data_IF_099883037146
#
_entry.id   IF_099883037146
#
_cell.length_a   1.000
_cell.length_b   1.000
_cell.length_c   1.000
_cell.angle_alpha   90.00
_cell.angle_beta   90.00
_cell.angle_gamma   90.00
#
_symmetry.space_group_name_H-M   'P 1'
#
loop_
_entity.id
_entity.type
_entity.pdbx_description
1 polymer ?
#
# COMPACT_ATOMS: atom_id res chain seq x y z
N UNK A 1 -56.16 -54.50 -11.39
CA UNK A 1 -55.83 -53.53 -12.08
C UNK A 1 -55.56 -52.03 -11.54
N UNK A 2 -55.67 -52.38 -10.12
CA UNK A 2 -55.21 -50.98 -9.87
C UNK A 2 -53.62 -50.64 -8.79
N UNK A 3 -52.83 -51.93 -8.99
CA UNK A 3 -51.24 -51.32 -8.54
C UNK A 3 -50.61 -50.68 -9.62
N UNK A 4 -50.69 -51.11 -11.01
CA UNK A 4 -49.68 -50.63 -12.16
C UNK A 4 -50.03 -49.11 -12.40
N UNK A 5 -50.94 -48.59 -12.13
CA UNK A 5 -51.34 -47.20 -12.11
C UNK A 5 -50.69 -46.43 -10.86
N UNK A 6 -50.84 -47.05 -9.83
CA UNK A 6 -49.73 -46.19 -8.83
C UNK A 6 -48.32 -45.78 -9.14
N UNK A 7 -47.76 -47.54 -9.55
CA UNK A 7 -46.07 -46.93 -9.99
C UNK A 7 -46.05 -46.23 -10.96
N UNK A 8 -47.22 -45.86 -12.11
CA UNK A 8 -46.69 -44.97 -12.92
C UNK A 8 -46.74 -43.73 -12.73
N UNK A 9 -47.61 -43.48 -12.02
CA UNK A 9 -47.86 -42.09 -11.24
C UNK A 9 -46.38 -41.94 -10.45
N UNK A 10 -46.22 -42.21 -9.44
CA UNK A 10 -44.88 -42.40 -8.76
C UNK A 10 -43.77 -42.18 -9.32
N UNK A 11 -43.61 -42.99 -10.42
CA UNK A 11 -42.26 -42.91 -11.69
C UNK A 11 -42.33 -41.24 -12.29
N UNK A 12 -43.28 -40.98 -12.44
CA UNK A 12 -43.97 -39.69 -13.52
C UNK A 12 -43.59 -38.37 -12.09
N UNK A 13 -43.91 -38.78 -11.24
CA UNK A 13 -43.24 -37.47 -10.23
C UNK A 13 -41.93 -37.55 -9.57
N UNK A 14 -41.22 -38.44 -9.85
CA UNK A 14 -39.70 -38.77 -9.63
C UNK A 14 -39.19 -38.09 -10.70
N UNK A 15 -39.75 -38.51 -12.10
CA UNK A 15 -38.94 -37.77 -13.21
C UNK A 15 -39.18 -36.17 -13.33
N UNK A 16 -40.41 -35.41 -12.55
CA UNK A 16 -40.50 -34.18 -12.56
C UNK A 16 -39.92 -33.80 -11.38
N UNK A 17 -39.43 -34.04 -9.95
CA UNK A 17 -38.30 -34.05 -9.12
C UNK A 17 -37.07 -33.68 -9.89
N UNK A 18 -36.60 -34.91 -10.44
CA UNK A 18 -35.23 -35.11 -10.99
C UNK A 18 -34.86 -33.57 -12.00
N UNK A 19 -36.00 -33.63 -12.84
CA UNK A 19 -36.28 -32.04 -13.71
C UNK A 19 -36.10 -30.64 -12.88
N UNK A 20 -36.52 -30.82 -12.17
CA UNK A 20 -36.74 -29.65 -11.17
C UNK A 20 -35.37 -29.41 -10.29
N UNK A 21 -34.97 -30.79 -9.97
CA UNK A 21 -33.51 -30.82 -9.43
C UNK A 21 -32.43 -29.96 -10.33
N UNK A 22 -32.29 -30.71 -11.47
CA UNK A 22 -31.56 -30.46 -12.90
C UNK A 22 -31.31 -29.12 -13.29
N UNK A 23 -33.04 -28.13 -13.41
CA UNK A 23 -33.24 -26.99 -13.47
C UNK A 23 -32.70 -25.81 -12.23
N UNK A 24 -32.53 -26.74 -11.04
CA UNK A 24 -31.75 -25.51 -9.97
C UNK A 24 -30.58 -25.35 -10.11
N UNK A 25 -29.86 -26.28 -10.73
CA UNK A 25 -28.26 -26.09 -11.31
C UNK A 25 -27.87 -25.67 -12.04
N UNK A 26 -29.13 -25.03 -13.30
CA UNK A 26 -28.25 -24.43 -14.26
C UNK A 26 -28.77 -23.06 -14.59
N UNK A 27 -28.73 -22.37 -13.33
CA UNK A 27 -28.31 -21.03 -13.21
C UNK A 27 -27.47 -20.48 -12.42
N UNK A 28 -26.72 -20.48 -12.07
CA UNK A 28 -25.50 -19.85 -12.01
C UNK A 28 -24.77 -19.06 -12.75
N UNK A 29 -24.95 -18.30 -13.30
CA UNK A 29 -24.97 -17.01 -14.32
C UNK A 29 -24.06 -16.15 -12.82
N UNK A 30 -22.94 -16.49 -13.13
CA UNK A 30 -21.88 -15.97 -12.57
C UNK A 30 -21.98 -14.49 -13.38
N UNK A 31 -22.68 -13.72 -12.47
CA UNK A 31 -22.56 -12.49 -12.83
C UNK A 31 -20.93 -12.20 -12.52
N UNK A 32 -20.20 -12.29 -13.76
CA UNK A 32 -18.75 -11.52 -13.97
C UNK A 32 -19.37 -9.97 -13.56
N UNK A 33 -19.18 -9.43 -12.47
CA UNK A 33 -19.15 -8.17 -12.63
C UNK A 33 -18.13 -7.49 -13.36
N UNK A 34 -18.76 -7.19 -14.77
CA UNK A 34 -17.85 -6.48 -15.82
C UNK A 34 -17.59 -5.27 -15.45
N UNK A 35 -16.38 -4.95 -14.84
CA UNK A 35 -15.80 -3.98 -14.20
C UNK A 35 -15.55 -3.07 -15.62
N UNK A 36 -16.31 -2.03 -15.48
CA UNK A 36 -16.10 -0.88 -16.22
C UNK A 36 -15.07 -1.09 -17.58
N UNK A 37 -15.18 -1.47 -18.98
CA UNK A 37 -14.01 -1.46 -19.35
C UNK A 37 -12.88 -0.51 -19.55
N UNK A 38 -11.50 -1.16 -18.84
CA UNK A 38 -10.38 -0.02 -18.75
C UNK A 38 -10.53 0.31 -16.95
N UNK A 39 -11.21 0.02 -16.30
CA UNK A 39 -10.57 -0.26 -14.76
C UNK A 39 -10.12 -1.39 -14.34
N UNK A 40 -9.02 -0.54 -13.66
CA UNK A 40 -8.09 -1.93 -12.73
C UNK A 40 -7.79 -1.71 -11.83
N UNK A 41 -7.48 -2.71 -10.71
CA UNK A 41 -6.99 -2.30 -9.12
C UNK A 41 -5.71 -1.42 -8.93
N UNK A 42 -6.15 -0.70 -8.12
CA UNK A 42 -4.39 -0.45 -7.70
C UNK A 42 -3.92 -0.65 -7.12
N UNK A 43 -2.44 -1.43 -7.54
CA UNK A 43 -0.99 -2.36 -7.66
C UNK A 43 -0.41 -1.53 -6.78
N UNK A 44 0.04 -0.40 -7.27
CA UNK A 44 1.17 0.56 -7.12
C UNK A 44 0.92 0.52 -5.36
N UNK A 45 2.35 0.01 -4.68
CA UNK A 45 2.21 -0.04 -3.03
C UNK A 45 1.94 1.40 -2.56
N UNK A 46 2.30 2.46 -2.49
CA UNK A 46 2.32 3.61 -2.38
C UNK A 46 0.71 4.08 -2.03
N UNK A 47 0.00 3.89 -2.89
CA UNK A 47 -1.30 3.95 -3.40
C UNK A 47 -2.68 3.49 -2.92
N UNK A 48 -2.25 1.64 -3.39
CA UNK A 48 -2.95 0.84 -3.07
C UNK A 48 -3.89 1.19 -1.73
N UNK A 49 -5.67 0.63 -1.17
CA UNK A 49 -5.80 1.21 -0.19
C UNK A 49 -5.38 2.73 0.67
N UNK A 50 -4.72 3.44 0.27
CA UNK A 50 -4.53 4.52 0.50
C UNK A 50 -5.70 5.61 0.22
N UNK A 51 -5.81 5.02 -0.89
CA UNK A 51 -7.38 6.43 -1.29
C UNK A 51 -8.28 5.83 -0.96
N UNK A 52 -9.09 6.86 -1.21
CA UNK A 52 -10.50 6.84 -0.52
C UNK A 52 -11.40 5.51 -2.03
N UNK A 53 -10.59 5.29 -2.60
CA UNK A 53 -10.75 4.45 -3.95
C UNK A 53 -9.90 3.28 -4.01
N UNK A 54 -10.53 2.16 -4.76
CA UNK A 54 -9.54 0.99 -4.94
C UNK A 54 -9.40 0.68 -6.53
N UNK A 55 -9.54 1.55 -7.47
CA UNK A 55 -9.41 1.10 -8.61
C UNK A 55 -9.05 2.72 -9.52
N UNK A 56 -8.30 2.46 -10.56
CA UNK A 56 -8.13 3.95 -11.39
C UNK A 56 -8.13 3.10 -13.35
N UNK A 57 -7.88 4.47 -13.85
CA UNK A 57 -8.13 4.09 -15.46
C UNK A 57 -6.86 4.76 -15.94
N UNK A 58 -6.20 3.74 -16.77
CA UNK A 58 -5.02 4.41 -17.79
C UNK A 58 -5.35 4.38 -19.17
N UNK A 59 -5.13 5.28 -20.08
CA UNK A 59 -3.96 6.21 -19.99
C UNK A 59 -4.36 7.49 -18.70
N UNK A 60 -3.32 7.81 -17.80
CA UNK A 60 -3.73 9.30 -16.90
C UNK A 60 -3.80 10.30 -17.63
N UNK A 61 -3.44 11.42 -17.42
CA UNK A 61 -3.04 13.12 -17.83
C UNK A 61 -1.50 13.00 -18.26
N UNK A 62 -0.74 12.06 -17.72
CA UNK A 62 0.59 12.48 -18.24
C UNK A 62 0.83 11.67 -19.21
N UNK A 63 -0.19 10.41 -19.67
CA UNK A 63 0.37 9.34 -21.11
C UNK A 63 0.39 8.39 -20.76
N UNK A 64 0.82 8.16 -19.07
CA UNK A 64 1.04 6.50 -18.25
C UNK A 64 0.08 5.70 -18.67
N UNK A 65 0.37 4.76 -19.85
CA UNK A 65 -0.61 3.24 -20.17
C UNK A 65 -0.29 2.11 -18.88
N UNK A 66 0.44 2.15 -18.25
CA UNK A 66 0.20 1.16 -17.42
C UNK A 66 0.84 1.53 -15.53
N UNK A 67 0.43 1.15 -14.71
CA UNK A 67 0.46 1.16 -13.35
C UNK A 67 2.20 0.90 -13.77
N UNK A 68 3.05 -0.04 -14.11
CA UNK A 68 4.43 0.17 -13.65
C UNK A 68 5.20 1.39 -14.75
N UNK A 69 4.73 2.10 -15.27
CA UNK A 69 5.28 3.61 -15.56
C UNK A 69 4.72 4.51 -14.81
N UNK A 70 3.56 4.45 -14.21
CA UNK A 70 3.45 5.27 -12.79
C UNK A 70 4.05 5.04 -11.65
N UNK A 71 4.36 4.08 -11.61
CA UNK A 71 5.09 3.40 -10.40
C UNK A 71 6.66 4.18 -10.43
N UNK A 72 7.49 4.33 -11.64
CA UNK A 72 8.96 4.59 -11.80
C UNK A 72 8.41 5.73 -11.92
N UNK A 73 7.38 6.68 -12.45
CA UNK A 73 7.56 7.95 -12.52
C UNK A 73 7.69 8.70 -10.95
N UNK A 74 6.34 8.08 -10.19
CA UNK A 74 6.92 8.20 -9.07
C UNK A 74 7.18 8.16 -7.39
N UNK A 75 8.24 7.02 -8.13
CA UNK A 75 8.73 6.53 -7.17
C UNK A 75 10.32 7.30 -6.29
N UNK A 76 10.38 8.53 -7.42
CA UNK A 76 11.56 9.40 -6.55
C UNK A 76 10.86 10.49 -5.43
N UNK A 77 9.08 10.44 -5.28
CA UNK A 77 9.38 11.28 -4.42
C UNK A 77 8.49 10.51 -3.08
N UNK A 78 9.07 9.18 -2.97
CA UNK A 78 9.04 8.44 -1.78
C UNK A 78 9.34 8.94 -0.64
N UNK A 79 10.66 9.16 -0.74
CA UNK A 79 11.64 10.40 0.42
C UNK A 79 10.97 11.00 1.19
N UNK A 80 10.20 12.42 -0.02
CA UNK A 80 8.76 13.03 0.79
C UNK A 80 7.60 12.83 1.54
N UNK A 81 7.25 11.42 0.95
CA UNK A 81 5.61 10.86 1.75
C UNK A 81 6.11 10.17 3.07
N UNK A 82 7.53 9.55 3.15
CA UNK A 82 7.63 8.58 3.61
C UNK A 82 8.46 10.45 4.88
N UNK A 83 8.71 10.90 4.43
CA UNK A 83 9.30 12.39 5.34
C UNK A 83 8.20 12.75 5.79
N UNK A 84 6.81 12.61 5.59
CA UNK A 84 5.43 12.67 6.61
C UNK A 84 5.40 14.04 6.71
N UNK A 85 5.68 15.01 5.78
CA UNK A 85 5.99 16.55 5.68
C UNK A 85 4.03 16.97 5.80
N UNK A 86 3.19 16.01 5.13
CA UNK A 86 1.82 16.09 4.71
C UNK A 86 1.48 14.67 4.31
N UNK A 87 0.27 14.38 4.99
CA UNK A 87 -0.54 13.30 4.90
C UNK A 87 -1.11 13.34 3.69
N UNK A 88 -1.31 14.67 3.07
CA UNK A 88 -2.09 15.26 1.55
C UNK A 88 -0.69 15.04 0.34
N UNK A 89 0.29 14.77 0.52
CA UNK A 89 1.54 15.00 -0.24
C UNK A 89 0.96 13.62 -1.23
N UNK A 90 1.43 12.75 -0.53
CA UNK A 90 1.42 10.92 -0.77
C UNK A 90 -0.11 11.05 -1.36
N UNK A 91 -1.33 11.80 -0.79
CA UNK A 91 -2.80 11.89 -1.48
C UNK A 91 -2.72 12.39 -2.72
N UNK A 92 -1.67 13.30 -2.96
CA UNK A 92 -1.98 14.46 -4.29
C UNK A 92 -1.45 13.76 -5.05
N UNK A 93 0.12 13.11 -4.85
CA UNK A 93 0.46 12.48 -5.87
C UNK A 93 0.15 11.54 -6.42
N UNK A 94 -0.34 10.31 -5.57
CA UNK A 94 -1.07 9.46 -5.97
C UNK A 94 -2.24 8.93 -6.76
N UNK A 95 -3.16 10.40 -6.18
CA UNK A 95 -4.51 11.08 -7.26
C UNK A 95 -4.16 11.64 -8.46
N UNK A 96 -2.95 12.28 -8.46
CA UNK A 96 -2.42 12.73 -9.94
C UNK A 96 -2.17 11.74 -10.89
N UNK A 97 -1.35 10.87 -10.48
CA UNK A 97 -0.94 9.68 -11.48
C UNK A 97 -2.41 8.29 -11.42
N UNK A 98 -2.74 8.37 -10.56
CA UNK A 98 -4.20 6.96 -10.31
C UNK A 98 -5.63 7.78 -10.09
N UNK A 99 -5.96 8.54 -10.96
CA UNK A 99 -7.16 9.33 -10.85
C UNK A 99 -7.88 8.30 -10.84
N UNK A 100 -9.63 8.24 -9.75
CA UNK A 100 -10.53 7.68 -10.02
C UNK A 100 -10.97 7.84 -11.43
N UNK A 101 -11.62 7.10 -11.60
CA UNK A 101 -12.62 7.61 -13.23
C UNK A 101 -14.23 6.93 -12.77
N UNK A 102 -14.48 8.28 -12.92
CA UNK A 102 -16.53 8.71 -12.25
C UNK A 102 -17.14 8.24 -13.75
N UNK A 103 -17.54 6.87 -13.31
CA UNK A 103 -18.61 6.25 -14.76
C UNK A 103 -19.96 7.24 -15.12
N UNK A 104 -20.38 7.97 -13.87
CA UNK A 104 -21.93 8.92 -14.17
C UNK A 104 -21.43 9.85 -14.87
N UNK A 105 -19.53 10.31 -15.17
CA UNK A 105 -19.44 11.67 -15.87
C UNK A 105 -18.73 11.16 -16.52
N UNK A 106 -18.17 10.41 -16.81
CA UNK A 106 -17.14 9.42 -17.85
C UNK A 106 -15.90 10.46 -17.63
N UNK A 107 -15.24 10.44 -16.48
CA UNK A 107 -14.43 11.43 -16.32
C UNK A 107 -13.53 10.93 -14.88
N UNK A 108 -12.37 11.72 -16.00
CA UNK A 108 -11.00 11.13 -13.93
C UNK A 108 -11.35 12.17 -12.99
N UNK A 109 -11.57 11.76 -11.87
CA UNK A 109 -11.33 12.60 -10.87
C UNK A 109 -10.05 12.64 -10.22
N UNK A 110 -9.56 13.78 -10.82
CA UNK A 110 -7.97 14.58 -9.90
C UNK A 110 -8.05 15.06 -8.97
N UNK A 111 -6.72 15.39 -8.19
CA UNK A 111 -6.56 16.34 -6.74
C UNK A 111 -6.94 18.05 -7.07
N UNK A 112 -8.14 17.85 -6.17
CA UNK A 112 -8.08 19.80 -5.87
C UNK A 112 -7.28 20.45 -5.52
N UNK A 113 -7.27 22.15 -6.17
CA UNK A 113 -6.19 22.88 -5.56
C UNK A 113 -5.69 22.78 -4.18
N UNK A 114 -6.84 22.70 -3.52
CA UNK A 114 -6.32 22.73 -1.95
C UNK A 114 -5.87 21.56 -1.61
N UNK A 115 -5.99 20.32 -2.02
CA UNK A 115 -4.60 19.35 -1.66
C UNK A 115 -3.39 19.52 -2.69
N UNK A 116 -3.33 19.67 -3.46
CA UNK A 116 -2.45 20.38 -3.93
C UNK A 116 -1.85 21.55 -3.08
N UNK A 117 -2.49 22.44 -2.52
CA UNK A 117 -1.79 23.54 -2.11
C UNK A 117 -1.53 23.38 -0.24
N UNK A 118 -2.19 22.37 0.15
CA UNK A 118 -1.65 21.91 1.46
C UNK A 118 -0.39 21.21 1.51
N UNK A 119 -0.38 20.22 -0.01
CA UNK A 119 1.03 19.47 0.34
C UNK A 119 2.02 20.04 0.20
N UNK A 120 2.01 20.94 -0.84
CA UNK A 120 3.00 22.26 -1.51
C UNK A 120 3.24 22.67 0.08
N UNK A 121 2.59 23.31 0.48
CA UNK A 121 3.19 24.34 1.53
C UNK A 121 4.18 23.58 2.52
N UNK A 122 3.52 22.40 2.87
CA UNK A 122 4.07 21.99 4.04
C UNK A 122 5.64 21.04 3.97
N UNK A 123 5.46 20.61 2.22
CA UNK A 123 6.33 19.68 1.89
C UNK A 123 7.31 20.23 0.96
N UNK A 124 7.56 21.45 0.40
CA UNK A 124 7.97 22.48 -0.30
C UNK A 124 9.83 23.01 0.36
N UNK A 125 9.46 22.93 1.41
CA UNK A 125 10.87 23.09 2.48
C UNK A 125 11.40 21.85 2.47
N UNK A 126 10.79 20.98 2.99
CA UNK A 126 11.83 19.82 2.94
C UNK A 126 12.21 19.35 1.94
N UNK A 127 11.88 19.15 0.61
CA UNK A 127 12.11 18.86 -0.57
C UNK A 127 13.53 19.51 -1.14
N UNK A 128 13.16 21.25 -0.43
CA UNK A 128 14.39 21.75 -0.55
C UNK A 128 15.56 21.15 0.06
N UNK A 129 15.14 21.21 1.41
CA UNK A 129 16.18 20.47 2.56
C UNK A 129 16.93 19.23 1.83
N UNK A 130 16.42 18.09 1.11
CA UNK A 130 16.86 17.32 0.91
C UNK A 130 16.83 17.74 -1.43
N UNK A 131 17.67 18.60 -1.19
CA UNK A 131 18.47 19.35 -2.24
C UNK A 131 17.21 18.82 -3.38
N UNK A 132 15.67 18.98 -3.29
CA UNK A 132 14.82 18.96 -4.46
C UNK A 132 13.77 20.25 -4.55
N UNK A 133 13.56 19.95 -5.78
CA UNK A 133 12.30 21.65 -6.36
C UNK A 133 11.62 20.96 -6.52
N UNK A 134 9.74 22.01 -5.69
CA UNK A 134 8.73 21.29 -6.32
C UNK A 134 8.42 21.20 -7.46
N UNK A 135 7.79 20.15 -8.27
CA UNK A 135 8.00 20.34 -9.87
C UNK A 135 6.77 21.68 -10.18
N UNK A 136 7.81 22.34 -11.38
CA UNK A 136 7.39 23.44 -12.19
C UNK A 136 5.60 23.23 -12.74
N UNK A 137 5.73 22.07 -13.02
CA UNK A 137 4.53 21.19 -13.93
C UNK A 137 3.41 20.99 -12.91
N UNK A 138 3.34 21.35 -11.58
CA UNK A 138 2.64 20.74 -10.28
C UNK A 138 2.14 22.14 -9.63
N UNK A 139 1.77 23.03 -10.91
CA UNK A 139 0.98 24.09 -10.74
C UNK A 139 -0.32 24.29 -10.19
N UNK A 140 -0.64 24.57 -8.82
CA UNK A 140 -1.96 24.00 -7.96
C UNK A 140 -2.89 25.07 -8.80
N UNK A 141 -2.92 25.77 -8.99
CA UNK A 141 -4.05 26.70 -9.92
C UNK A 141 -4.03 26.01 -11.00
N UNK A 142 -4.03 24.95 -11.34
CA UNK A 142 -4.52 23.96 -12.87
C UNK A 142 -5.76 22.96 -12.28
N UNK A 143 -5.56 22.75 -10.94
CA UNK A 143 -6.69 21.74 -10.75
C UNK A 143 -7.94 22.75 -10.14
N UNK A 144 -9.27 21.78 -9.53
CA UNK A 144 -10.17 22.38 -9.43
C UNK A 144 -10.00 23.01 -8.24
N UNK A 145 -11.58 24.09 -7.93
CA UNK A 145 -11.43 23.93 -6.39
C UNK A 145 -12.12 23.30 -5.68
N UNK A 146 -12.11 23.19 -4.15
CA UNK A 146 -12.75 22.21 -3.75
C UNK A 146 -14.17 22.64 -3.38
N UNK A 147 -14.64 23.63 -3.52
CA UNK A 147 -16.04 23.77 -4.08
C UNK A 147 -16.85 22.97 -5.09
N UNK A 148 -16.06 22.69 -5.84
CA UNK A 148 -16.42 21.28 -6.93
C UNK A 148 -16.38 19.93 -6.61
N UNK A 149 -17.24 19.13 -6.34
CA UNK A 149 -17.87 17.85 -6.12
C UNK A 149 -17.00 17.22 -7.14
N UNK A 150 -16.05 17.20 -8.29
CA UNK A 150 -15.81 16.62 -8.84
C UNK A 150 -13.76 16.90 -8.62
N UNK A 151 -14.02 16.95 -7.37
CA UNK A 151 -12.18 16.64 -7.07
C UNK A 151 -11.85 16.25 -6.11
N UNK A 152 -10.52 14.93 -5.93
CA UNK A 152 -10.27 14.40 -4.72
C UNK A 152 -9.93 15.49 -3.44
N UNK A 153 -10.32 16.21 -2.27
CA UNK A 153 -10.39 16.74 -1.68
C UNK A 153 -9.12 16.49 -0.70
N UNK A 154 -8.49 17.28 0.29
CA UNK A 154 -7.93 16.64 1.20
C UNK A 154 -8.21 16.62 2.18
N UNK A 155 -7.56 15.56 3.02
CA UNK A 155 -7.19 14.73 4.33
C UNK A 155 -7.16 16.21 5.03
N UNK A 156 -7.97 15.71 6.65
CA UNK A 156 -7.31 16.74 7.46
C UNK A 156 -6.63 16.40 8.29
N UNK A 157 -5.81 17.30 8.64
CA UNK A 157 -4.07 17.35 9.19
C UNK A 157 -4.33 17.79 10.85
N UNK A 158 -3.56 16.77 11.30
CA UNK A 158 -2.99 17.25 12.63
C UNK A 158 -2.16 18.41 12.79
N UNK A 159 -2.90 19.36 13.92
CA UNK A 159 -2.29 20.97 14.29
C UNK A 159 -0.39 20.89 14.48
N UNK A 160 0.36 21.32 13.58
CA UNK A 160 1.48 21.13 13.99
C UNK A 160 2.37 21.72 15.65
N UNK A 161 1.24 22.92 16.06
CA UNK A 161 1.36 23.37 17.13
C UNK A 161 1.40 23.03 18.48
N UNK A 162 0.78 22.01 18.00
CA UNK A 162 0.96 20.68 19.77
C UNK A 162 2.34 19.81 19.29
N UNK A 163 2.91 20.99 19.52
CA UNK A 163 4.98 20.25 20.13
C UNK A 163 5.26 18.68 19.23
N UNK A 164 5.61 18.30 18.28
CA UNK A 164 6.89 17.13 18.19
C UNK A 164 8.20 17.91 17.46
N UNK A 165 8.62 18.31 18.22
CA UNK A 165 10.39 18.12 17.49
C UNK A 165 10.58 16.42 17.31
N UNK A 166 11.03 16.50 16.22
CA UNK A 166 11.81 15.02 15.86
C UNK A 166 12.72 14.35 17.13
N UNK A 167 11.78 13.89 17.79
CA UNK A 167 12.27 12.77 19.03
C UNK A 167 11.79 11.85 18.53
N UNK A 168 12.94 10.61 18.65
CA UNK A 168 12.54 9.42 17.99
C UNK A 168 12.37 8.88 19.84
N UNK A 169 11.45 8.07 20.04
CA UNK A 169 10.48 7.60 21.19
C UNK A 169 10.72 5.96 20.83
N UNK A 170 10.66 5.04 21.78
CA UNK A 170 9.99 3.62 21.39
C UNK A 170 8.68 3.75 22.03
N UNK A 171 8.03 2.74 21.08
CA UNK A 171 6.21 2.30 21.06
C UNK A 171 6.27 0.67 21.17
N UNK A 172 5.36 0.43 21.65
CA UNK A 172 5.20 -0.79 21.19
C UNK A 172 4.48 -1.67 20.66
N UNK A 173 4.92 -2.58 19.34
CA UNK A 173 4.50 -2.69 18.24
C UNK A 173 3.06 -3.33 18.01
N UNK A 174 2.02 -2.32 17.36
CA UNK A 174 1.04 -2.96 16.80
C UNK A 174 0.26 -3.10 16.25
N UNK A 175 1.21 -3.43 15.10
CA UNK A 175 1.22 -4.08 13.55
C UNK A 175 0.80 -5.46 13.57
N UNK A 176 -0.33 -5.53 13.34
CA UNK A 176 -1.07 -7.50 13.38
C UNK A 176 -0.08 -8.52 13.08
N UNK A 177 0.80 -7.84 11.50
CA UNK A 177 1.63 -9.04 11.63
C UNK A 177 2.98 -9.02 11.98
N UNK A 178 3.21 -8.28 12.56
CA UNK A 178 4.62 -8.09 13.27
C UNK A 178 4.36 -8.71 15.24
N UNK A 179 3.22 -9.35 15.34
CA UNK A 179 3.22 -9.75 17.11
C UNK A 179 4.40 -10.69 17.01
N UNK A 180 4.58 -11.50 18.10
CA UNK A 180 4.82 -12.44 18.52
C UNK A 180 6.93 -12.87 17.94
N UNK A 181 6.97 -11.36 17.76
CA UNK A 181 8.76 -11.28 17.04
C UNK A 181 9.34 -11.07 18.05
N UNK A 182 10.63 -11.52 18.20
CA UNK A 182 11.72 -11.41 19.33
C UNK A 182 11.83 -10.44 20.12
N UNK A 183 10.84 -9.20 19.40
CA UNK A 183 10.92 -8.36 20.52
C UNK A 183 9.95 -7.13 20.09
N UNK A 184 9.29 -6.75 21.36
CA UNK A 184 8.14 -6.34 21.42
C UNK A 184 8.16 -4.50 21.39
N UNK A 185 9.01 -4.02 21.18
CA UNK A 185 8.98 -2.04 21.10
C UNK A 185 9.93 -1.71 19.98
N UNK A 186 9.53 -0.91 19.45
CA UNK A 186 9.97 -0.81 17.99
C UNK A 186 10.31 1.14 18.25
N UNK A 187 11.21 1.78 17.27
CA UNK A 187 11.39 3.15 17.41
C UNK A 187 10.39 4.14 16.54
N UNK A 188 9.66 5.03 16.49
CA UNK A 188 8.82 5.78 16.09
C UNK A 188 9.66 7.35 16.15
N UNK A 189 9.91 7.72 15.07
CA UNK A 189 9.70 7.36 13.53
C UNK A 189 10.50 6.34 13.16
N UNK A 190 9.96 5.86 12.51
CA UNK A 190 10.75 4.58 11.49
C UNK A 190 11.91 5.18 10.49
N UNK A 191 11.94 4.30 9.99
CA UNK A 191 13.32 3.98 9.08
C UNK A 191 12.65 5.55 7.54
N UNK A 192 11.36 5.38 7.54
CA UNK A 192 10.55 5.83 6.82
C UNK A 192 9.71 7.61 7.29
N UNK A 193 10.49 7.91 7.96
CA UNK A 193 9.94 9.20 9.37
C UNK A 193 8.32 8.85 9.82
N UNK A 194 7.82 7.28 9.35
CA UNK A 194 5.74 7.45 9.72
C UNK A 194 6.13 7.73 11.27
N UNK A 195 5.15 8.06 11.87
CA UNK A 195 5.04 8.61 13.41
C UNK A 195 3.67 7.99 13.79
N UNK A 196 2.63 7.42 12.81
CA UNK A 196 1.35 6.69 13.17
C UNK A 196 0.89 5.80 13.07
N UNK A 197 1.23 5.00 13.94
CA UNK A 197 0.89 3.54 14.19
C UNK A 197 -0.03 2.91 13.18
N UNK A 198 -1.43 4.01 13.34
CA UNK A 198 -2.78 3.92 12.20
C UNK A 198 -2.32 3.34 10.93
N UNK A 199 -1.46 4.46 10.22
CA UNK A 199 -1.38 4.46 8.82
C UNK A 199 -0.13 3.35 8.23
N UNK A 200 0.91 3.60 9.22
CA UNK A 200 1.55 2.42 9.08
C UNK A 200 1.28 0.91 9.23
N UNK A 201 -0.24 0.28 9.78
CA UNK A 201 -0.59 -0.58 9.99
C UNK A 201 -1.21 -0.61 8.39
N UNK A 202 -1.85 0.30 8.06
CA UNK A 202 -2.43 0.37 6.62
C UNK A 202 -1.59 0.06 5.96
N UNK A 203 -0.36 0.85 5.74
CA UNK A 203 0.66 0.54 5.10
C UNK A 203 1.37 -0.71 4.95
N UNK A 204 1.94 -1.43 5.65
CA UNK A 204 2.27 -2.84 6.06
C UNK A 204 1.18 -4.22 5.84
N UNK A 205 -0.19 -3.83 5.90
CA UNK A 205 -0.97 -4.75 5.01
C UNK A 205 -0.81 -4.97 3.29
N UNK A 206 -0.14 -3.98 2.78
CA UNK A 206 -0.52 -4.60 1.22
C UNK A 206 1.20 -5.70 1.05
N UNK A 207 1.86 -6.09 2.58
CA UNK A 207 2.85 -7.24 1.99
C UNK A 207 1.66 -7.99 2.79
N UNK A 208 0.79 -8.17 3.03
CA UNK A 208 -0.10 -9.87 3.62
C UNK A 208 -0.44 -10.72 2.24
N UNK A 209 -0.85 -10.30 1.28
CA UNK A 209 -0.05 -11.42 0.37
C UNK A 209 1.42 -11.98 0.13
N UNK A 210 2.35 -10.87 0.28
CA UNK A 210 3.71 -11.75 -0.23
C UNK A 210 3.96 -12.21 1.25
N UNK A 211 3.72 -11.97 2.47
CA UNK A 211 3.66 -13.08 3.07
C UNK A 211 3.05 -14.05 3.68
N UNK A 212 1.97 -14.57 2.98
CA UNK A 212 1.13 -15.55 2.50
C UNK A 212 2.22 -16.58 1.84
N UNK A 213 2.78 -15.69 1.18
CA UNK A 213 3.55 -16.91 -0.01
C UNK A 213 4.58 -17.82 0.85
N UNK A 214 4.72 -17.11 1.39
CA UNK A 214 6.15 -17.88 2.59
C UNK A 214 7.19 -18.18 1.92
N UNK A 215 7.67 -17.02 0.98
CA UNK A 215 8.78 -16.87 0.26
C UNK A 215 10.53 -17.05 0.65
N UNK A 216 10.21 -16.53 2.04
CA UNK A 216 11.23 -16.34 2.62
C UNK A 216 11.09 -16.59 4.09
N UNK A 217 11.69 -17.46 5.09
CA UNK A 217 11.44 -17.97 6.60
C UNK A 217 11.65 -16.53 7.01
N UNK A 218 12.50 -15.32 6.76
CA UNK A 218 12.89 -14.07 7.30
C UNK A 218 11.90 -12.87 7.04
N UNK A 219 11.10 -13.09 6.19
CA UNK A 219 10.26 -12.00 5.53
C UNK A 219 9.45 -10.95 6.40
N UNK A 220 9.03 -11.76 7.10
CA UNK A 220 8.09 -11.23 8.50
C UNK A 220 9.06 -10.25 9.22
N UNK A 221 10.03 -10.92 9.55
CA UNK A 221 11.31 -10.36 10.27
C UNK A 221 11.78 -9.40 9.74
N UNK A 222 12.44 -9.61 8.63
CA UNK A 222 12.83 -8.37 7.96
C UNK A 222 12.05 -6.86 7.48
N UNK A 223 10.70 -7.33 7.27
CA UNK A 223 9.37 -6.19 7.03
C UNK A 223 9.61 -5.57 8.60
N UNK A 224 9.02 -6.29 8.99
CA UNK A 224 8.92 -5.82 11.03
C UNK A 224 9.81 -4.93 11.32
N UNK A 225 11.43 -5.16 11.25
CA UNK A 225 12.58 -4.58 11.46
C UNK A 225 12.30 -3.41 10.76
N UNK A 226 12.17 -3.12 9.39
CA UNK A 226 12.25 -1.80 9.14
C UNK A 226 11.19 -0.92 9.06
N UNK A 227 9.97 -1.17 9.51
CA UNK A 227 8.90 -0.53 9.94
C UNK A 227 8.56 -0.11 10.94
N UNK A 228 9.06 -1.04 12.18
CA UNK A 228 9.79 -0.83 13.28
C UNK A 228 11.01 -1.20 14.16
N UNK A 229 12.05 -0.58 14.03
CA UNK A 229 13.33 -1.04 14.16
C UNK A 229 13.23 -1.18 15.30
N UNK A 230 14.12 -2.12 16.51
CA UNK A 230 14.44 -2.19 17.61
C UNK A 230 14.80 -0.89 18.51
N UNK A 231 14.69 -0.43 19.41
CA UNK A 231 14.62 0.18 20.19
C UNK A 231 14.60 0.11 21.74
N UNK A 232 15.63 0.31 22.33
CA UNK A 232 16.00 0.03 23.78
C UNK A 232 15.63 1.79 24.10
N UNK A 233 14.97 1.52 25.33
CA UNK A 233 14.62 3.15 26.49
C UNK A 233 14.76 4.60 25.77
N UNK A 234 14.45 4.86 24.72
CA UNK A 234 14.54 6.12 23.82
C UNK A 234 15.98 6.23 23.85
N UNK A 235 17.10 5.45 23.47
CA UNK A 235 18.63 5.33 23.26
C UNK A 235 18.48 5.56 21.77
N UNK A 236 19.50 6.33 21.24
CA UNK A 236 19.65 6.55 20.00
C UNK A 236 21.44 6.00 19.80
N UNK A 237 21.36 5.44 18.86
CA UNK A 237 20.69 4.83 17.77
C UNK A 237 19.68 3.36 17.79
N UNK A 238 18.71 3.06 17.06
CA UNK A 238 17.80 2.23 17.13
C UNK A 238 18.64 1.02 16.07
N UNK A 239 18.30 -0.23 16.26
CA UNK A 239 18.85 -1.51 15.47
C UNK A 239 17.63 -1.80 14.07
N UNK A 240 18.43 -2.07 13.33
CA UNK A 240 17.58 -2.27 12.15
C UNK A 240 17.84 -3.51 11.01
N UNK A 241 17.37 -4.36 10.29
CA UNK A 241 18.04 -5.60 9.27
C UNK A 241 19.31 -5.25 8.98
N UNK A 242 19.84 -6.11 8.56
CA UNK A 242 21.51 -5.93 8.03
C UNK A 242 20.97 -5.75 6.69
N UNK A 243 21.87 -6.17 5.86
CA UNK A 243 21.96 -5.66 4.61
C UNK A 243 21.83 -7.01 4.31
N UNK A 244 22.72 -8.08 4.47
CA UNK A 244 22.74 -9.27 3.86
C UNK A 244 21.20 -10.04 4.36
N UNK A 245 20.54 -9.90 5.14
CA UNK A 245 18.95 -10.08 5.64
C UNK A 245 18.27 -9.63 4.35
N UNK A 246 18.79 -8.82 4.05
CA UNK A 246 17.76 -7.88 3.10
C UNK A 246 18.16 -8.35 1.94
N UNK A 247 19.16 -9.01 1.57
CA UNK A 247 19.26 -9.63 0.17
C UNK A 247 18.97 -10.90 0.04
N UNK A 248 18.83 -11.56 1.29
CA UNK A 248 18.37 -13.28 1.68
C UNK A 248 16.89 -12.96 0.74
N UNK A 249 16.08 -12.25 1.59
CA UNK A 249 14.65 -11.89 1.24
C UNK A 249 14.39 -11.18 -0.05
N UNK A 250 14.87 -10.09 -0.60
CA UNK A 250 14.67 -10.06 -1.97
C UNK A 250 15.22 -10.23 -2.59
N UNK A 251 16.25 -11.60 -2.70
CA UNK A 251 16.33 -12.65 -3.66
C UNK A 251 15.36 -13.58 -3.71
N UNK A 252 14.75 -13.87 -2.65
CA UNK A 252 13.36 -15.25 -2.34
C UNK A 252 12.20 -14.73 -2.57
N UNK A 253 12.00 -13.46 -2.24
CA UNK A 253 10.95 -13.07 -2.93
C UNK A 253 10.47 -11.70 -4.00
N UNK A 254 11.41 -10.95 -4.52
CA UNK A 254 11.21 -10.16 -5.52
C UNK A 254 10.46 -10.81 -6.75
N UNK A 255 10.39 -12.35 -7.25
CA UNK A 255 9.60 -13.08 -8.25
C UNK A 255 8.19 -12.79 -7.64
N UNK A 256 7.96 -13.51 -6.56
CA UNK A 256 6.77 -13.41 -5.70
C UNK A 256 5.79 -12.07 -5.60
N UNK A 257 7.03 -10.81 -5.29
CA UNK A 257 6.59 -9.60 -5.47
C UNK A 257 5.72 -8.77 -6.84
N UNK A 258 6.53 -9.55 -7.63
CA UNK A 258 6.17 -8.97 -8.74
C UNK A 258 5.17 -9.66 -9.78
N UNK A 259 4.63 -10.64 -9.21
CA UNK A 259 3.52 -11.72 -9.61
C UNK A 259 2.67 -10.78 -8.72
N UNK A 260 2.63 -10.66 -7.73
CA UNK A 260 1.16 -10.55 -6.65
C UNK A 260 1.03 -8.56 -7.23
N UNK A 261 1.84 -7.74 -8.10
CA UNK A 261 1.92 -6.60 -7.83
C UNK A 261 1.93 -5.97 -9.67
N UNK A 262 1.40 -6.91 -10.45
CA UNK A 262 1.34 -6.94 -11.60
C UNK A 262 2.64 -6.45 -12.19
N UNK A 263 3.73 -6.97 -11.99
CA UNK A 263 5.18 -7.14 -12.47
C UNK A 263 5.85 -5.69 -11.82
N UNK A 264 5.61 -5.11 -11.19
CA UNK A 264 6.49 -3.74 -10.41
C UNK A 264 7.62 -4.44 -9.58
N UNK A 265 8.38 -4.09 -9.84
CA UNK A 265 9.82 -4.08 -9.13
C UNK A 265 9.69 -4.29 -7.62
N UNK A 266 10.95 -4.63 -6.97
CA UNK A 266 11.21 -5.08 -5.42
C UNK A 266 11.28 -3.09 -5.06
N UNK A 267 10.37 -2.97 -4.11
CA UNK A 267 10.24 -1.17 -3.71
C UNK A 267 11.16 -1.20 -3.24
N UNK A 268 11.90 0.71 -3.84
CA UNK A 268 12.94 1.04 -3.52
C UNK A 268 13.10 1.36 -2.06
N UNK A 269 12.09 1.64 -1.48
CA UNK A 269 12.26 1.73 0.20
C UNK A 269 12.96 0.55 1.05
N UNK A 270 12.71 -0.12 0.33
CA UNK A 270 13.27 -1.48 0.95
C UNK A 270 14.45 -2.06 0.44
N UNK A 271 15.09 -1.37 -0.80
CA UNK A 271 16.35 -1.67 -1.52
C UNK A 271 17.53 -1.91 -0.53
N UNK A 272 17.94 -3.11 -0.66
CA UNK A 272 19.41 -3.29 0.28
C UNK A 272 20.50 -2.71 0.68
N UNK A 273 21.06 -1.66 -0.25
CA UNK A 273 21.92 -0.60 -0.32
C UNK A 273 21.30 0.31 1.23
N UNK A 274 19.95 0.51 1.29
CA UNK A 274 19.76 1.00 2.77
C UNK A 274 20.19 0.98 3.97
N UNK A 275 20.67 -0.15 3.60
CA UNK A 275 20.82 -1.23 5.42
C UNK A 275 22.03 -1.14 5.34
N UNK A 276 22.79 -0.59 6.89
CA UNK A 276 24.36 -1.04 7.20
C UNK A 276 24.73 -3.10 6.76
N UNK A 277 25.92 -2.97 6.80
CA UNK A 277 26.75 -3.94 6.93
C UNK A 277 26.54 -4.81 7.93
N UNK A 278 26.00 -6.47 8.51
CA UNK A 278 26.54 -6.89 9.80
C UNK A 278 27.99 -6.32 10.16
N UNK A 279 29.37 -6.49 9.36
CA UNK A 279 30.37 -6.12 9.80
C UNK A 279 30.55 -4.78 10.09
N UNK A 280 29.96 -3.68 9.45
CA UNK A 280 29.97 -2.40 9.47
C UNK A 280 30.34 -1.80 11.20
N UNK A 281 31.36 -0.97 11.32
CA UNK A 281 31.61 -0.28 12.31
C UNK A 281 31.25 0.99 12.47
N UNK A 282 29.81 1.37 11.78
CA UNK A 282 29.36 2.12 11.66
C UNK A 282 28.24 2.44 12.94
N UNK A 283 27.78 3.66 13.62
CA UNK A 283 27.32 4.11 14.38
C UNK A 283 25.80 3.13 14.32
N UNK A 284 24.92 3.01 13.34
CA UNK A 284 23.94 2.40 13.50
C UNK A 284 24.25 1.30 13.26
N UNK A 285 23.52 0.27 14.30
CA UNK A 285 23.90 -1.29 14.34
C UNK A 285 22.47 -2.18 13.73
N UNK A 286 23.04 -3.38 13.16
CA UNK A 286 21.72 -3.88 12.41
C UNK A 286 22.00 -5.03 13.34
N UNK A 287 20.46 -5.88 12.49
CA UNK A 287 21.32 -7.50 12.75
C UNK A 287 20.53 -8.28 12.10
N UNK A 288 20.83 -9.53 12.67
CA UNK A 288 20.38 -10.85 11.35
C UNK A 288 19.88 -11.79 12.46
N UNK A 289 18.89 -12.62 12.04
CA UNK A 289 17.97 -13.44 12.52
C UNK A 289 19.06 -14.42 13.90
N UNK A 290 20.04 -14.87 13.31
CA UNK A 290 20.67 -15.42 14.53
C UNK A 290 21.66 -14.94 15.01
N UNK A 291 21.06 -13.61 15.71
CA UNK A 291 21.49 -12.23 16.62
C UNK A 291 20.82 -12.69 18.08
N UNK A 292 20.04 -13.37 18.05
CA UNK A 292 19.30 -13.95 19.29
C UNK A 292 19.97 -14.44 20.27
N UNK A 293 19.65 -13.81 21.77
CA UNK A 293 20.49 -13.94 22.63
C UNK A 293 20.18 -14.82 23.35
#
# INVERSE_FOLDING_TARGET
MRRRNMARIQWLFNIINVIALVTSQLTDISIVTSHPEGLEEIVVPMCKNFLPYTHTRLPNSHGHTTQVEVYRHIEHYWSYMDYGCSINFRKFVCAMFLPEYDVSTSRAVGPCKELCSQAKRKCKKVMQQLRSKWPKNWKCNKFKGANSNACLKPWREPNPDRGSVHHLYCSPIRISQCQNLPYHIGSLPNLFLQRNITELQTEFGYYDSLLATGCHAHLRLFLCGTYMPFCVHNANPFTIPCRELCEEVEAACEVHFALLNGGLPWPQKVQCHRFPLAESQERLRCFMPTDQP
#
